data_IF_173379860434
#
_entry.id   IF_173379860434
#
_cell.length_a   1.000
_cell.length_b   1.000
_cell.length_c   1.000
_cell.angle_alpha   90.00
_cell.angle_beta   90.00
_cell.angle_gamma   90.00
#
_symmetry.space_group_name_H-M   'P 1'
#
loop_
_entity.id
_entity.type
_entity.pdbx_description
1 polymer ?
#
# COMPACT_ATOMS: atom_id res chain seq x y z
N UNK A 1 -8.37 11.62 -32.61
CA UNK A 1 -8.97 10.17 -32.11
C UNK A 1 -7.91 9.19 -32.74
N UNK A 2 -7.90 8.52 -33.73
CA UNK A 2 -6.84 7.81 -34.20
C UNK A 2 -5.38 8.68 -33.55
N UNK A 3 -4.70 9.23 -33.08
CA UNK A 3 -3.88 9.68 -32.49
C UNK A 3 -3.88 9.00 -30.60
N UNK A 4 -5.44 9.42 -30.08
CA UNK A 4 -5.37 9.16 -28.33
C UNK A 4 -5.93 7.72 -28.42
N UNK A 5 -6.27 6.79 -29.34
CA UNK A 5 -6.61 5.41 -29.15
C UNK A 5 -4.97 5.28 -29.52
N UNK A 6 -4.28 5.51 -30.44
CA UNK A 6 -3.07 4.95 -30.63
C UNK A 6 -1.76 5.20 -28.58
N UNK A 7 -2.17 6.12 -28.37
CA UNK A 7 -1.30 6.92 -27.03
C UNK A 7 -2.12 5.62 -25.99
N UNK A 8 -3.39 5.63 -26.06
CA UNK A 8 -3.90 5.20 -24.82
C UNK A 8 -3.55 3.53 -25.05
N UNK A 9 -3.32 2.82 -26.05
CA UNK A 9 -3.31 1.52 -26.73
C UNK A 9 -1.68 1.60 -26.02
N UNK A 10 -0.66 2.53 -26.74
CA UNK A 10 0.99 1.97 -25.96
C UNK A 10 0.58 2.48 -24.89
N UNK A 11 0.18 3.40 -24.07
CA UNK A 11 0.23 3.40 -22.74
C UNK A 11 -0.01 2.12 -21.94
N UNK A 12 -0.95 1.68 -22.27
CA UNK A 12 -1.48 0.31 -21.71
C UNK A 12 -0.94 -0.86 -21.79
N UNK A 13 -0.65 -0.93 -22.93
CA UNK A 13 0.18 -2.15 -23.85
C UNK A 13 1.82 -2.11 -22.51
N UNK A 14 2.57 -0.73 -22.42
CA UNK A 14 3.63 -0.53 -21.72
C UNK A 14 3.31 -0.84 -20.11
N UNK A 15 2.39 -0.55 -19.96
CA UNK A 15 1.93 -0.66 -17.85
C UNK A 15 2.10 -1.64 -17.77
N UNK A 16 0.71 -2.40 -18.64
CA UNK A 16 0.80 -3.90 -18.14
C UNK A 16 1.94 -4.45 -18.05
N UNK A 17 2.87 -4.36 -19.40
CA UNK A 17 4.27 -5.33 -19.77
C UNK A 17 4.91 -4.58 -18.34
N UNK A 18 5.22 -3.65 -17.89
CA UNK A 18 6.02 -3.07 -16.82
C UNK A 18 5.01 -3.66 -15.53
N UNK A 19 3.59 -3.54 -14.94
CA UNK A 19 3.41 -3.95 -13.70
C UNK A 19 3.58 -5.72 -13.97
N UNK A 20 3.21 -6.46 -14.52
CA UNK A 20 3.74 -7.54 -14.89
C UNK A 20 5.13 -8.19 -14.36
N UNK A 21 6.26 -7.85 -15.30
CA UNK A 21 7.21 -7.59 -15.07
C UNK A 21 7.85 -7.49 -13.62
N UNK A 22 7.41 -6.56 -12.72
CA UNK A 22 7.47 -6.42 -12.14
C UNK A 22 7.21 -7.14 -10.65
N UNK A 23 6.06 -7.87 -10.87
CA UNK A 23 5.02 -8.51 -10.20
C UNK A 23 6.27 -10.06 -10.69
N UNK A 24 6.82 -10.48 -11.58
CA UNK A 24 7.49 -11.45 -11.99
C UNK A 24 8.94 -11.27 -11.17
N UNK A 25 9.58 -10.08 -11.04
CA UNK A 25 10.66 -9.95 -9.95
C UNK A 25 10.57 -9.89 -8.33
N UNK A 26 9.21 -9.05 -7.61
CA UNK A 26 9.05 -9.02 -6.28
C UNK A 26 8.49 -10.20 -5.94
N UNK A 27 7.59 -11.14 -6.44
CA UNK A 27 6.91 -12.46 -5.49
C UNK A 27 7.77 -13.33 -5.21
N UNK A 28 8.75 -13.64 -6.64
CA UNK A 28 9.79 -14.39 -6.46
C UNK A 28 10.56 -13.78 -5.25
N UNK A 29 11.49 -12.72 -5.22
CA UNK A 29 12.31 -11.70 -4.61
C UNK A 29 12.08 -12.29 -2.86
N UNK A 30 10.73 -11.58 -2.62
CA UNK A 30 10.34 -11.38 -1.37
C UNK A 30 10.09 -13.35 -0.53
N UNK A 31 9.74 -14.03 -1.65
CA UNK A 31 9.76 -15.62 -1.39
C UNK A 31 11.01 -16.22 -1.02
N UNK A 32 12.08 -15.67 -1.61
CA UNK A 32 13.53 -16.39 -1.35
C UNK A 32 14.10 -15.80 -0.10
N UNK A 33 13.75 -14.43 0.42
CA UNK A 33 13.54 -13.86 1.48
C UNK A 33 13.37 -14.31 2.80
N UNK A 34 12.22 -15.42 2.50
CA UNK A 34 11.61 -16.35 3.58
C UNK A 34 12.41 -17.87 3.47
N UNK A 35 13.10 -18.11 1.97
CA UNK A 35 13.61 -19.52 2.38
C UNK A 35 14.91 -19.43 2.63
N UNK A 36 15.94 -18.31 2.90
CA UNK A 36 17.12 -18.09 2.90
C UNK A 36 17.72 -18.95 4.59
N UNK A 37 16.71 -18.88 5.48
CA UNK A 37 17.05 -19.24 6.67
C UNK A 37 15.94 -19.98 7.16
N UNK A 38 16.12 -21.32 8.05
CA UNK A 38 15.41 -21.89 8.52
C UNK A 38 14.86 -21.29 9.85
N UNK A 39 15.81 -20.73 10.42
CA UNK A 39 15.60 -20.14 11.89
C UNK A 39 14.82 -18.92 11.76
N UNK A 40 13.77 -18.90 13.26
CA UNK A 40 12.59 -18.01 12.80
C UNK A 40 12.85 -16.74 12.76
N UNK A 41 14.19 -16.28 14.07
CA UNK A 41 14.35 -15.26 14.48
C UNK A 41 15.17 -14.76 13.37
N UNK A 42 16.14 -15.36 12.46
CA UNK A 42 17.02 -14.87 11.49
C UNK A 42 16.02 -14.56 10.21
N UNK A 43 14.95 -15.07 9.88
CA UNK A 43 14.45 -15.09 8.56
C UNK A 43 13.37 -13.40 9.40
N UNK A 44 13.21 -13.40 9.67
CA UNK A 44 12.28 -11.80 10.44
C UNK A 44 13.49 -11.25 10.60
N UNK A 45 14.62 -11.16 10.88
CA UNK A 45 15.88 -9.89 10.78
C UNK A 45 15.84 -10.00 8.57
N UNK A 46 15.97 -10.59 8.17
CA UNK A 46 16.10 -11.04 6.67
C UNK A 46 14.93 -9.94 6.00
N UNK A 47 13.62 -10.13 7.17
CA UNK A 47 12.16 -9.39 5.57
C UNK A 47 12.67 -8.09 6.54
N UNK A 48 13.17 -7.58 7.92
CA UNK A 48 13.26 -6.62 8.52
C UNK A 48 14.29 -5.57 7.64
N UNK A 49 15.27 -6.05 7.22
CA UNK A 49 16.56 -5.74 6.23
C UNK A 49 15.68 -5.27 5.09
N UNK A 50 15.05 -6.08 4.43
CA UNK A 50 13.93 -5.50 3.22
C UNK A 50 13.23 -4.72 3.02
N UNK A 51 12.51 -4.69 3.86
CA UNK A 51 11.48 -3.62 4.09
C UNK A 51 11.85 -2.03 4.02
N UNK A 52 12.91 -2.41 5.32
CA UNK A 52 14.09 -1.49 5.51
C UNK A 52 15.15 -0.61 3.93
N UNK A 53 15.67 -1.11 3.41
CA UNK A 53 15.68 -1.27 1.84
C UNK A 53 14.75 -0.71 0.91
N UNK A 54 13.83 -1.93 1.19
CA UNK A 54 13.00 -0.69 -0.14
C UNK A 54 12.35 0.23 0.44
N UNK A 55 11.84 0.83 1.60
CA UNK A 55 11.84 2.14 1.97
C UNK A 55 12.90 3.48 1.56
N UNK A 56 13.93 3.10 2.16
CA UNK A 56 15.37 3.47 1.69
C UNK A 56 15.25 3.83 0.03
N UNK A 57 14.78 3.33 -0.74
CA UNK A 57 14.76 2.97 -2.13
C UNK A 57 13.96 3.90 -2.46
N UNK A 58 12.58 4.47 -1.83
CA UNK A 58 11.59 5.04 -2.27
C UNK A 58 12.35 6.25 -2.04
N UNK A 59 12.67 7.05 -1.01
CA UNK A 59 12.83 7.84 -0.14
C UNK A 59 14.52 8.62 -1.29
N UNK A 60 15.28 7.48 -1.52
CA UNK A 60 16.77 8.08 -2.23
C UNK A 60 15.91 8.18 -3.70
N UNK A 61 14.67 7.27 -4.33
CA UNK A 61 14.32 8.13 -6.17
C UNK A 61 13.95 9.18 -5.72
N UNK A 62 12.92 9.46 -4.34
CA UNK A 62 12.26 10.59 -4.66
C UNK A 62 13.24 12.31 -4.37
N UNK A 63 14.15 11.66 -3.47
CA UNK A 63 15.16 12.92 -3.20
C UNK A 63 16.45 13.45 -4.49
N UNK A 64 16.48 12.12 -5.47
CA UNK A 64 17.22 12.36 -6.65
C UNK A 64 15.96 12.74 -7.58
N UNK A 65 15.09 12.94 -7.52
CA UNK A 65 14.23 13.12 -8.62
C UNK A 65 13.80 14.58 -8.72
N UNK A 66 13.30 15.15 -6.97
CA UNK A 66 12.85 16.02 -6.76
C UNK A 66 14.25 17.06 -6.63
N UNK A 67 15.27 16.97 -5.93
CA UNK A 67 16.61 18.22 -5.73
C UNK A 67 17.61 17.81 -7.04
N UNK A 68 17.59 16.79 -7.34
CA UNK A 68 18.63 17.38 -8.75
C UNK A 68 18.03 17.23 -9.64
N UNK A 69 16.79 16.78 -10.52
CA UNK A 69 16.57 16.41 -11.29
C UNK A 69 15.49 17.68 -11.52
N UNK A 70 14.25 17.54 -11.39
CA UNK A 70 12.81 18.74 -11.63
C UNK A 70 13.59 19.96 -11.10
N UNK A 71 14.11 20.06 -10.36
CA UNK A 71 14.68 21.73 -10.22
C UNK A 71 16.02 22.26 -10.56
N UNK A 72 16.58 21.29 -11.72
CA UNK A 72 17.61 22.10 -12.85
C UNK A 72 16.82 22.26 -14.24
N UNK A 73 15.91 22.05 -14.32
CA UNK A 73 15.04 21.89 -15.51
C UNK A 73 14.15 22.76 -15.18
N UNK A 74 13.71 23.80 -16.32
CA UNK A 74 12.75 24.92 -15.98
C UNK A 74 11.45 24.27 -16.15
N UNK A 75 10.64 24.53 -15.69
CA UNK A 75 9.02 24.18 -15.64
C UNK A 75 9.15 22.60 -14.71
N UNK A 76 10.23 22.28 -14.54
CA UNK A 76 10.80 20.72 -13.39
C UNK A 76 9.68 19.69 -13.96
N UNK A 77 8.96 18.84 -13.25
CA UNK A 77 8.10 18.13 -13.28
C UNK A 77 7.22 17.62 -14.90
N UNK A 78 6.98 19.56 -15.10
CA UNK A 78 6.06 19.25 -16.07
C UNK A 78 7.12 19.38 -17.31
N UNK A 79 8.77 19.22 -17.59
CA UNK A 79 9.67 19.46 -18.70
C UNK A 79 9.80 17.99 -19.11
N UNK A 80 9.93 17.81 -20.28
CA UNK A 80 9.77 16.52 -20.91
C UNK A 80 11.01 15.79 -20.90
N UNK A 81 12.11 16.70 -21.39
CA UNK A 81 13.72 16.62 -21.23
C UNK A 81 14.30 16.18 -19.80
N UNK A 82 13.44 16.54 -18.78
CA UNK A 82 13.85 16.01 -16.92
C UNK A 82 13.70 14.63 -16.92
N UNK A 83 12.71 13.84 -17.94
CA UNK A 83 12.39 12.39 -17.49
C UNK A 83 13.00 11.60 -18.41
N UNK A 84 14.61 12.11 -19.51
CA UNK A 84 14.83 11.34 -19.52
C UNK A 84 16.10 10.72 -18.69
N UNK A 85 16.73 11.52 -18.14
CA UNK A 85 18.09 11.44 -17.43
C UNK A 85 17.84 10.57 -16.28
N UNK A 86 16.19 10.93 -15.90
CA UNK A 86 15.72 10.20 -14.49
C UNK A 86 15.51 8.28 -14.97
N UNK A 87 14.94 8.34 -16.40
CA UNK A 87 15.03 6.83 -17.13
C UNK A 87 16.18 6.09 -17.08
N UNK A 88 17.13 6.85 -17.30
CA UNK A 88 18.13 6.59 -17.83
C UNK A 88 19.14 6.14 -16.24
N UNK A 89 19.03 7.08 -15.60
CA UNK A 89 19.42 6.60 -14.17
C UNK A 89 18.77 5.12 -13.54
N UNK A 90 17.85 5.36 -13.37
CA UNK A 90 16.76 4.41 -12.89
C UNK A 90 16.87 2.96 -13.78
N UNK A 91 16.99 2.90 -14.76
CA UNK A 91 17.32 1.79 -15.55
C UNK A 91 18.43 1.14 -15.26
N UNK A 92 19.73 2.04 -15.39
CA UNK A 92 21.12 1.44 -14.95
C UNK A 92 21.26 1.09 -13.51
N UNK A 93 20.14 1.71 -12.35
CA UNK A 93 20.34 1.01 -10.97
C UNK A 93 19.48 0.27 -10.72
N UNK A 94 18.69 -0.16 -11.71
CA UNK A 94 18.14 -1.17 -11.48
C UNK A 94 18.65 -2.72 -12.38
N UNK A 95 18.91 -2.55 -13.36
CA UNK A 95 19.83 -3.25 -13.74
C UNK A 95 21.24 -3.78 -12.93
N UNK A 96 21.83 -2.92 -12.36
CA UNK A 96 23.22 -3.12 -11.66
C UNK A 96 22.71 -4.02 -10.49
N UNK A 97 21.17 -3.33 -9.20
CA UNK A 97 21.40 -3.71 -8.35
C UNK A 97 20.18 -5.41 -9.00
N UNK A 98 19.66 -5.44 -9.74
CA UNK A 98 19.38 -6.74 -9.96
C UNK A 98 20.93 -8.42 -10.03
N UNK A 99 21.18 -7.84 -10.93
CA UNK A 99 22.76 -8.17 -11.71
C UNK A 99 23.43 -8.37 -10.55
N UNK A 100 23.48 -7.33 -9.42
CA UNK A 100 24.59 -7.85 -8.26
C UNK A 100 23.53 -8.33 -7.46
N UNK A 101 22.84 -8.88 -6.93
CA UNK A 101 21.51 -9.65 -5.93
C UNK A 101 21.64 -10.58 -6.46
N UNK A 102 21.54 -10.79 -7.49
CA UNK A 102 21.59 -12.12 -8.53
C UNK A 102 23.08 -12.84 -8.77
N UNK A 103 24.02 -12.33 -8.57
CA UNK A 103 26.01 -12.67 -8.72
C UNK A 103 25.96 -13.06 -7.13
N UNK A 104 25.23 -12.14 -6.35
CA UNK A 104 25.84 -12.66 -4.49
C UNK A 104 24.82 -13.63 -4.03
N UNK A 105 23.71 -13.69 -4.45
CA UNK A 105 22.82 -15.18 -4.60
C UNK A 105 22.79 -16.07 -4.88
N UNK A 106 23.97 -15.87 -6.14
CA UNK A 106 24.12 -17.48 -6.52
C UNK A 106 24.42 -18.31 -6.15
N UNK A 107 25.28 -18.69 -5.14
CA UNK A 107 25.80 -19.54 -4.05
C UNK A 107 24.90 -20.23 -2.92
N UNK A 108 23.96 -19.52 -3.06
CA UNK A 108 22.76 -19.68 -2.49
C UNK A 108 21.51 -21.03 -2.97
N UNK A 109 21.74 -20.80 -4.44
CA UNK A 109 20.62 -21.93 -5.23
C UNK A 109 21.20 -23.94 -4.60
N UNK A 110 22.17 -24.09 -4.20
CA UNK A 110 21.98 -25.28 -3.89
C UNK A 110 21.52 -25.73 -2.62
N UNK A 111 21.48 -24.42 -1.99
CA UNK A 111 20.36 -24.66 -0.57
C UNK A 111 19.26 -24.77 -0.12
N UNK A 112 18.62 -24.27 -1.65
CA UNK A 112 17.04 -24.09 -1.44
C UNK A 112 16.63 -25.13 -1.21
N UNK A 113 15.21 -24.90 -0.60
CA UNK A 113 14.19 -26.38 -0.45
C UNK A 113 13.70 -26.26 -1.83
N UNK A 114 14.16 -28.38 -2.06
CA UNK A 114 13.27 -28.50 -3.18
C UNK A 114 11.48 -28.73 -2.97
N UNK A 115 10.65 -28.21 -3.74
CA UNK A 115 8.85 -27.98 -3.65
C UNK A 115 9.11 -29.55 -3.11
N UNK A 116 8.20 -30.28 -1.83
CA UNK A 116 7.34 -31.02 -1.72
C UNK A 116 7.15 -32.23 -3.14
N UNK A 117 7.42 -33.28 -3.80
CA UNK A 117 7.17 -34.31 -4.57
C UNK A 117 5.35 -34.50 -4.73
N UNK A 118 4.82 -33.64 -4.13
CA UNK A 118 3.56 -34.49 -3.62
C UNK A 118 2.26 -34.61 -4.59
N UNK A 119 3.12 -34.14 -6.06
CA UNK A 119 1.74 -34.80 -6.82
C UNK A 119 0.79 -33.75 -7.28
N UNK A 120 0.24 -32.89 -6.41
CA UNK A 120 -0.84 -31.71 -6.43
C UNK A 120 -0.60 -30.87 -7.15
N UNK A 121 -0.28 -30.37 -8.39
CA UNK A 121 -0.60 -29.47 -9.35
C UNK A 121 -1.80 -28.72 -8.63
N UNK A 122 -1.69 -27.71 -8.10
CA UNK A 122 -2.78 -26.62 -7.63
C UNK A 122 -2.96 -26.18 -8.92
N UNK A 123 -4.07 -26.24 -9.08
CA UNK A 123 -5.40 -25.98 -9.95
C UNK A 123 -5.61 -24.62 -10.22
N UNK A 124 -5.59 -23.85 -11.76
CA UNK A 124 -6.39 -22.65 -11.39
C UNK A 124 -7.59 -22.66 -10.42
N UNK A 125 -8.48 -23.65 -10.86
CA UNK A 125 -9.65 -23.49 -10.78
C UNK A 125 -10.33 -23.93 -8.83
N UNK A 126 -8.98 -24.77 -8.69
CA UNK A 126 -8.77 -25.03 -7.20
C UNK A 126 -8.28 -23.40 -6.30
N UNK A 127 -7.58 -23.06 -7.18
CA UNK A 127 -6.96 -21.51 -6.58
C UNK A 127 -8.28 -20.66 -6.68
N UNK A 128 -9.28 -20.52 -7.28
CA UNK A 128 -10.43 -19.73 -7.58
C UNK A 128 -11.13 -20.35 -6.46
N UNK A 129 -11.77 -21.50 -5.87
CA UNK A 129 -12.54 -21.95 -4.78
C UNK A 129 -11.92 -21.91 -3.86
N UNK A 130 -10.70 -21.48 -3.71
CA UNK A 130 -10.21 -21.27 -2.19
C UNK A 130 -10.07 -19.77 -1.86
N UNK A 131 -9.96 -18.94 -3.24
CA UNK A 131 -10.28 -17.54 -2.95
C UNK A 131 -11.99 -17.46 -2.10
N UNK A 132 -12.76 -17.86 -3.07
CA UNK A 132 -14.18 -17.79 -2.68
C UNK A 132 -14.83 -18.32 -1.49
N UNK A 133 -14.16 -19.61 -1.28
CA UNK A 133 -13.92 -19.88 0.12
C UNK A 133 -13.70 -18.79 0.99
N UNK A 134 -12.78 -18.25 0.91
CA UNK A 134 -11.64 -17.28 1.70
C UNK A 134 -12.68 -15.76 1.92
N UNK A 135 -13.23 -15.93 1.05
CA UNK A 135 -14.29 -14.38 0.88
C UNK A 135 -15.59 -14.90 1.75
N UNK A 136 -16.04 -16.17 1.73
CA UNK A 136 -17.38 -16.71 2.38
C UNK A 136 -17.27 -16.17 4.12
N UNK A 137 -16.23 -16.20 4.59
CA UNK A 137 -15.58 -16.35 5.77
C UNK A 137 -15.99 -14.31 6.21
N UNK A 138 -16.97 -13.98 6.51
CA UNK A 138 -17.32 -12.57 7.37
C UNK A 138 -16.66 -11.91 7.74
N UNK A 139 -15.62 -12.00 8.37
CA UNK A 139 -14.41 -10.99 8.96
C UNK A 139 -13.66 -10.89 8.01
N UNK A 140 -13.21 -11.65 7.08
CA UNK A 140 -12.08 -11.68 5.59
C UNK A 140 -13.32 -10.45 5.17
N UNK A 141 -14.18 -11.04 4.83
CA UNK A 141 -15.02 -9.57 3.36
C UNK A 141 -14.90 -8.71 4.50
N UNK A 142 -15.59 -8.67 5.35
CA UNK A 142 -15.47 -7.01 5.46
C UNK A 142 -13.71 -6.14 5.52
N UNK A 143 -12.61 -7.24 5.93
CA UNK A 143 -11.30 -7.06 5.89
C UNK A 143 -11.58 -6.24 4.54
N UNK A 144 -11.62 -6.78 3.76
CA UNK A 144 -11.82 -6.89 2.41
C UNK A 144 -12.21 -6.01 1.44
N UNK A 145 -13.65 -5.40 1.98
CA UNK A 145 -14.39 -4.39 1.56
C UNK A 145 -13.92 -3.12 2.22
N UNK A 146 -13.32 -3.17 2.97
CA UNK A 146 -12.75 -1.85 4.05
C UNK A 146 -11.09 -1.22 3.66
N UNK A 147 -10.57 -2.93 2.82
CA UNK A 147 -9.41 -2.91 1.82
C UNK A 147 -10.16 -1.96 0.94
N UNK A 148 -10.98 -2.47 0.27
CA UNK A 148 -11.39 -1.72 -1.18
C UNK A 148 -11.48 -0.43 -0.90
N UNK A 149 -12.26 -0.03 0.00
CA UNK A 149 -12.70 1.56 -0.19
C UNK A 149 -11.45 2.31 0.11
N UNK A 150 -10.76 2.01 0.64
CA UNK A 150 -9.23 2.60 1.93
C UNK A 150 -8.08 2.72 0.53
N UNK A 151 -8.27 1.85 -0.54
CA UNK A 151 -7.55 1.37 -1.90
C UNK A 151 -8.16 2.94 -2.50
N UNK A 152 -9.50 2.91 -2.86
CA UNK A 152 -10.01 3.63 -3.35
C UNK A 152 -9.68 5.03 -2.81
N UNK A 153 -9.57 5.53 -1.91
CA UNK A 153 -9.07 6.95 -1.04
C UNK A 153 -7.51 7.31 -1.62
N UNK A 154 -6.70 5.91 -1.11
CA UNK A 154 -5.34 5.65 -1.33
C UNK A 154 -5.48 6.46 -3.25
N UNK A 155 -5.94 5.44 -4.16
CA UNK A 155 -5.57 5.65 -5.60
C UNK A 155 -5.86 6.97 -5.80
N UNK A 156 -7.27 7.53 -5.33
CA UNK A 156 -7.81 9.30 -5.76
C UNK A 156 -6.57 10.45 -5.22
N UNK A 157 -5.83 10.20 -4.13
CA UNK A 157 -5.18 10.85 -3.67
C UNK A 157 -3.85 10.89 -4.58
N UNK A 158 -3.38 9.42 -4.42
CA UNK A 158 -2.15 9.11 -5.49
C UNK A 158 -2.63 9.82 -6.95
N UNK A 159 -3.45 9.55 -7.76
CA UNK A 159 -3.58 10.52 -9.06
C UNK A 159 -3.44 11.93 -8.71
N UNK A 160 -4.44 12.38 -8.19
CA UNK A 160 -4.45 13.72 -7.34
C UNK A 160 -3.35 14.65 -7.40
N UNK A 161 -2.64 13.68 -6.67
CA UNK A 161 -1.17 14.39 -6.27
C UNK A 161 -0.57 15.33 -6.68
N UNK A 162 -0.40 15.01 -7.77
CA UNK A 162 0.85 16.09 -8.73
C UNK A 162 -0.14 17.16 -8.98
N UNK A 163 -1.51 16.99 -9.25
CA UNK A 163 -2.02 18.14 -9.78
C UNK A 163 -2.33 18.89 -8.63
N UNK A 164 -2.39 18.69 -7.20
CA UNK A 164 -2.65 19.52 -6.03
C UNK A 164 -1.22 20.00 -5.93
N UNK A 165 -0.19 19.37 -5.80
CA UNK A 165 1.20 20.25 -5.34
C UNK A 165 1.64 21.31 -6.71
N UNK A 166 1.04 20.87 -7.89
CA UNK A 166 1.51 21.33 -9.35
C UNK A 166 0.76 23.09 -9.29
N UNK A 167 -0.61 23.07 -9.28
CA UNK A 167 -1.97 23.61 -9.51
C UNK A 167 -2.82 23.98 -8.48
N UNK A 168 -3.05 23.46 -7.68
CA UNK A 168 -3.68 24.22 -6.51
C UNK A 168 -2.67 24.49 -5.47
N UNK A 169 -1.19 24.07 -4.97
CA UNK A 169 -0.96 24.56 -4.12
C UNK A 169 0.31 25.36 -4.72
N UNK A 170 0.71 25.36 -5.78
CA UNK A 170 1.63 26.04 -7.12
C UNK A 170 3.46 25.68 -6.49
N UNK A 171 3.54 24.50 -5.77
CA UNK A 171 4.32 24.50 -5.07
C UNK A 171 5.89 24.40 -6.26
N UNK A 172 7.22 24.85 -5.63
CA UNK A 172 8.27 24.68 -6.49
C UNK A 172 8.64 23.44 -6.36
N UNK A 173 9.33 22.28 -7.67
CA UNK A 173 10.11 21.65 -7.10
C UNK A 173 10.47 20.74 -6.51
N UNK A 174 12.08 21.95 -6.02
CA UNK A 174 12.30 22.03 -4.51
C UNK A 174 11.48 21.92 -3.09
N UNK A 175 10.29 22.28 -2.76
CA UNK A 175 9.22 22.79 -1.84
C UNK A 175 8.50 21.11 -2.28
N UNK A 176 8.33 20.73 -3.03
CA UNK A 176 7.50 19.09 -3.43
C UNK A 176 8.60 18.15 -2.57
N UNK A 177 10.16 18.29 -3.04
CA UNK A 177 11.36 17.22 -2.73
C UNK A 177 11.04 17.03 -1.08
N UNK A 178 10.68 18.33 -0.25
CA UNK A 178 10.15 18.51 1.49
C UNK A 178 9.64 17.25 1.60
N UNK A 179 7.97 17.07 1.38
CA UNK A 179 6.97 16.53 1.25
C UNK A 179 7.47 15.39 1.63
N UNK A 180 8.54 14.70 1.42
CA UNK A 180 8.74 12.79 1.23
C UNK A 180 8.56 13.01 3.35
N UNK A 181 9.28 14.40 4.07
CA UNK A 181 9.41 14.31 5.50
C UNK A 181 8.79 13.46 5.75
N UNK A 182 6.98 14.09 5.42
CA UNK A 182 5.96 13.52 6.14
C UNK A 182 5.50 11.87 6.33
N UNK A 183 6.15 11.49 5.06
CA UNK A 183 6.28 9.56 5.04
C UNK A 183 7.37 9.16 5.70
N UNK A 184 8.90 9.62 6.37
CA UNK A 184 9.51 9.76 6.95
C UNK A 184 9.13 9.15 8.13
N UNK A 185 8.59 10.64 9.14
CA UNK A 185 8.26 10.72 10.11
C UNK A 185 7.03 9.95 10.20
N UNK A 186 5.82 10.16 9.55
CA UNK A 186 5.18 9.41 9.85
C UNK A 186 5.13 7.43 10.03
N UNK A 187 5.63 6.76 9.22
CA UNK A 187 5.96 5.50 9.62
C UNK A 187 6.52 5.01 10.36
N UNK A 188 7.88 6.27 10.90
CA UNK A 188 8.74 6.46 11.87
C UNK A 188 7.81 6.01 13.61
N UNK A 189 6.92 7.30 13.16
CA UNK A 189 5.84 7.10 14.55
C UNK A 189 4.96 6.13 14.43
N UNK A 190 4.62 5.54 13.42
CA UNK A 190 3.52 4.16 13.11
C UNK A 190 3.99 3.34 13.15
N UNK A 191 5.67 2.89 13.17
CA UNK A 191 6.03 1.48 13.90
C UNK A 191 6.07 1.47 15.03
N UNK A 192 6.74 2.94 16.08
CA UNK A 192 6.99 2.77 17.32
C UNK A 192 5.64 2.76 18.20
N UNK A 193 4.54 3.56 17.85
CA UNK A 193 3.04 3.00 18.43
C UNK A 193 2.66 2.14 18.08
N UNK A 194 2.73 1.66 16.91
CA UNK A 194 1.63 0.22 16.56
C UNK A 194 2.15 -0.88 17.65
N UNK A 195 3.01 -1.06 17.86
CA UNK A 195 3.37 -2.20 18.99
C UNK A 195 2.53 -1.77 20.17
N UNK A 196 2.77 -0.67 20.72
CA UNK A 196 2.41 0.03 22.47
C UNK A 196 1.05 -0.34 21.97
N UNK A 197 0.21 0.54 20.55
CA UNK A 197 -1.52 0.21 21.04
C UNK A 197 -2.11 -1.21 20.85
N UNK A 198 -1.41 -1.90 20.24
CA UNK A 198 -1.82 -3.30 19.99
C UNK A 198 -1.81 -4.28 21.36
N UNK A 199 -0.84 -3.72 22.74
CA UNK A 199 -0.99 -4.00 24.04
C UNK A 199 -1.75 -3.26 24.62
N UNK A 200 -2.49 -2.20 24.53
CA UNK A 200 -3.16 -1.40 25.30
C UNK A 200 -5.16 -1.48 24.80
N UNK A 201 -5.09 -1.64 23.34
CA UNK A 201 -6.40 -1.61 22.49
C UNK A 201 -6.41 -3.09 21.92
N UNK A 202 -7.83 -3.17 21.91
CA UNK A 202 -7.99 -3.84 20.32
C UNK A 202 -7.61 -3.86 18.87
N UNK A 203 -7.25 -4.74 18.55
CA UNK A 203 -6.73 -4.28 16.88
C UNK A 203 -8.05 -3.80 16.49
N UNK A 204 -9.38 -4.13 16.44
CA UNK A 204 -10.74 -3.45 15.70
C UNK A 204 -10.55 -1.87 15.99
N UNK A 205 -10.21 -1.47 17.22
CA UNK A 205 -10.83 -0.20 17.75
C UNK A 205 -9.32 0.81 17.38
N UNK A 206 -7.95 -0.16 17.22
CA UNK A 206 -6.89 0.30 16.25
C UNK A 206 -6.78 0.38 15.05
N UNK A 207 -7.35 -0.40 14.06
CA UNK A 207 -7.95 -0.24 12.59
C UNK A 207 -9.26 0.85 12.51
N UNK A 208 -9.99 0.98 13.51
CA UNK A 208 -11.00 1.84 13.18
C UNK A 208 -10.51 3.29 13.72
N UNK A 209 -10.14 3.36 14.65
CA UNK A 209 -9.18 5.03 14.98
C UNK A 209 -7.62 5.45 13.84
N UNK A 210 -7.30 4.78 13.35
CA UNK A 210 -6.05 4.74 12.42
C UNK A 210 -6.48 4.91 11.02
N UNK A 211 -7.82 4.26 10.42
CA UNK A 211 -8.09 4.63 9.24
C UNK A 211 -8.86 6.17 9.75
N UNK A 212 -9.49 6.33 10.88
CA UNK A 212 -10.37 7.66 10.65
C UNK A 212 -9.25 8.92 10.43
N UNK A 213 -8.30 8.94 11.57
CA UNK A 213 -7.20 9.51 11.41
C UNK A 213 -6.02 9.74 10.08
N UNK A 214 -5.94 8.68 9.17
CA UNK A 214 -5.32 8.63 7.79
C UNK A 214 -6.44 9.40 7.32
N UNK A 215 -7.66 9.10 7.25
CA UNK A 215 -8.91 9.64 6.18
C UNK A 215 -9.14 10.83 6.62
N UNK A 216 -8.94 11.81 8.01
CA UNK A 216 -8.71 12.76 7.87
C UNK A 216 -7.84 13.89 7.90
N UNK A 217 -6.81 13.47 7.97
CA UNK A 217 -5.21 13.82 8.22
C UNK A 217 -4.88 14.02 6.83
N UNK A 218 -5.29 13.04 5.97
CA UNK A 218 -4.32 13.06 4.42
C UNK A 218 -5.20 14.61 3.83
N UNK A 219 -6.86 14.68 4.00
CA UNK A 219 -7.60 15.77 3.15
C UNK A 219 -7.69 17.09 3.95
N UNK A 220 -7.07 17.17 4.86
CA UNK A 220 -6.74 17.97 6.27
C UNK A 220 -6.27 19.44 5.81
N UNK A 221 -4.90 19.29 5.42
CA UNK A 221 -4.39 20.89 4.54
C UNK A 221 -5.03 20.91 3.23
N UNK A 222 -6.23 20.14 2.43
CA UNK A 222 -6.93 20.84 1.35
C UNK A 222 -8.50 21.04 1.73
N UNK A 223 -9.12 20.42 3.00
CA UNK A 223 -10.06 21.44 3.51
C UNK A 223 -9.64 22.24 4.60
N UNK A 224 -8.73 22.65 5.12
CA UNK A 224 -8.20 23.94 5.72
C UNK A 224 -7.88 25.33 4.57
N UNK A 225 -7.87 24.61 3.33
CA UNK A 225 -7.55 25.65 2.49
C UNK A 225 -8.91 25.77 1.75
N UNK A 226 -9.87 25.28 1.85
CA UNK A 226 -10.90 25.20 1.27
C UNK A 226 -12.28 26.26 2.32
N UNK A 227 -11.47 26.50 3.11
CA UNK A 227 -12.10 27.29 4.04
C UNK A 227 -11.60 28.76 4.63
N UNK A 228 -10.54 28.56 3.79
CA UNK A 228 -9.55 29.82 3.70
C UNK A 228 -8.84 29.90 5.04
N UNK A 229 -8.15 29.03 5.60
CA UNK A 229 -7.37 28.85 6.73
C UNK A 229 -6.24 28.41 6.80
N UNK A 230 -5.46 27.87 5.68
CA UNK A 230 -4.94 27.13 5.28
C UNK A 230 -3.52 28.95 4.90
N UNK A 231 -1.91 28.57 5.04
CA UNK A 231 -1.75 29.36 4.47
C UNK A 231 -1.20 30.21 2.86
N UNK A 232 -0.84 31.03 2.64
CA UNK A 232 -0.84 31.13 1.24
C UNK A 232 -0.18 30.02 0.60
N UNK A 233 -0.40 29.58 -1.05
CA UNK A 233 0.19 29.09 -1.92
C UNK A 233 1.77 29.40 -1.91
N UNK A 234 2.41 28.59 -2.44
CA UNK A 234 4.30 28.57 -2.50
C UNK A 234 4.80 28.87 -1.61
N UNK A 235 4.12 29.07 0.13
CA UNK A 235 4.55 29.83 0.93
C UNK A 235 5.29 28.41 1.80
N UNK A 236 6.26 28.75 2.58
CA UNK A 236 6.66 27.45 3.52
C UNK A 236 6.46 27.22 4.67
N UNK A 237 5.63 27.97 5.18
CA UNK A 237 4.46 27.73 6.03
C UNK A 237 3.28 26.77 5.91
N UNK A 238 2.88 26.59 4.40
CA UNK A 238 2.09 25.76 4.24
C UNK A 238 2.62 24.48 3.83
N UNK A 239 4.02 24.56 3.36
CA UNK A 239 4.97 23.25 3.26
C UNK A 239 4.78 22.69 4.62
N UNK A 240 5.12 23.39 5.46
CA UNK A 240 5.11 22.70 6.85
C UNK A 240 4.00 21.98 7.43
N UNK A 241 3.16 23.26 7.40
CA UNK A 241 1.64 22.39 7.26
C UNK A 241 1.24 20.89 6.73
N UNK A 242 1.70 21.30 5.16
CA UNK A 242 1.60 19.85 4.86
C UNK A 242 2.26 18.14 5.45
N UNK A 243 3.56 18.81 5.40
CA UNK A 243 4.43 17.78 6.51
C UNK A 243 3.74 17.28 7.74
N UNK A 244 3.49 18.36 8.79
CA UNK A 244 2.89 17.70 10.14
C UNK A 244 1.39 17.25 10.03
N UNK A 245 0.38 17.31 8.99
CA UNK A 245 -0.64 16.77 8.63
C UNK A 245 -0.41 15.60 8.05
N UNK A 246 0.70 15.46 7.18
CA UNK A 246 1.10 14.05 6.42
C UNK A 246 2.05 13.47 7.28
N UNK A 247 2.76 13.98 8.24
CA UNK A 247 2.70 12.91 8.76
C UNK A 247 1.93 11.93 9.89
N UNK A 248 1.26 12.84 10.66
CA UNK A 248 -0.02 12.03 11.22
C UNK A 248 -0.63 11.23 10.32
N UNK A 249 -1.19 11.87 9.32
CA UNK A 249 -1.84 10.57 8.23
C UNK A 249 -0.62 9.58 7.92
N UNK A 250 0.12 9.63 7.70
CA UNK A 250 1.24 8.43 6.85
C UNK A 250 1.46 7.44 8.38
N UNK A 251 1.52 8.11 9.93
CA UNK A 251 1.42 7.33 11.22
C UNK A 251 0.22 7.06 11.23
N UNK A 252 -0.83 6.99 10.54
CA UNK A 252 -2.32 6.60 10.77
C UNK A 252 -2.21 5.52 9.70
N UNK A 253 -1.82 5.59 8.55
CA UNK A 253 -2.26 4.69 7.22
C UNK A 253 -0.73 3.46 7.51
N UNK A 254 0.46 3.64 8.32
CA UNK A 254 0.96 2.66 8.60
C UNK A 254 0.78 1.98 9.90
N UNK A 255 0.11 2.36 10.99
CA UNK A 255 -0.24 1.38 12.11
C UNK A 255 -1.49 0.71 11.25
N UNK A 256 -2.58 1.19 10.65
CA UNK A 256 -3.61 0.98 9.69
C UNK A 256 -2.97 -0.36 9.42
N UNK A 257 -2.13 -0.19 8.37
CA UNK A 257 -1.27 -1.50 7.40
C UNK A 257 -0.77 -2.59 8.58
N UNK A 258 -0.34 -2.15 9.62
CA UNK A 258 0.69 -3.29 10.22
C UNK A 258 -0.82 -4.39 10.81
N UNK A 259 -1.75 -3.14 11.84
CA UNK A 259 -3.01 -3.58 12.23
C UNK A 259 -3.99 -4.71 11.62
N UNK A 260 -4.24 -4.48 10.24
CA UNK A 260 -5.26 -5.52 8.96
C UNK A 260 -4.18 -6.48 8.55
N UNK A 261 -2.95 -6.41 8.70
CA UNK A 261 -2.04 -7.70 8.16
C UNK A 261 -1.81 -8.28 9.37
N UNK A 262 -1.72 -8.23 10.62
CA UNK A 262 -2.08 -8.77 12.21
C UNK A 262 -3.58 -9.41 12.46
N UNK A 263 -4.72 -8.32 11.71
CA UNK A 263 -5.92 -8.92 12.09
C UNK A 263 -6.22 -10.36 10.84
N UNK A 264 -5.69 -10.10 9.26
CA UNK A 264 -5.54 -11.14 8.81
C UNK A 264 -4.98 -12.49 9.12
N UNK A 265 -4.29 -12.75 10.30
CA UNK A 265 -3.45 -13.97 10.53
C UNK A 265 -4.71 -14.06 11.59
N UNK A 266 -5.16 -13.66 12.91
CA UNK A 266 -6.47 -14.04 13.52
C UNK A 266 -7.49 -14.64 12.43
N UNK A 267 -8.01 -14.24 11.32
CA UNK A 267 -8.72 -14.28 10.52
C UNK A 267 -8.44 -15.93 9.48
N UNK A 268 -7.15 -16.23 10.05
CA UNK A 268 -6.84 -17.82 9.35
C UNK A 268 -6.59 -18.63 10.42
N UNK A 269 -6.52 -18.39 11.36
CA UNK A 269 -6.44 -19.41 12.48
C UNK A 269 -8.13 -19.57 12.59
N UNK A 270 -9.19 -18.58 12.66
CA UNK A 270 -10.76 -18.50 12.57
C UNK A 270 -10.96 -19.65 11.60
N UNK A 271 -10.36 -19.49 10.26
CA UNK A 271 -10.28 -20.50 9.52
C UNK A 271 -9.97 -22.20 9.51
N UNK A 272 -8.90 -21.79 10.16
CA UNK A 272 -8.16 -23.43 10.33
C UNK A 272 -9.37 -24.38 11.53
N UNK A 273 -9.86 -23.23 12.42
CA UNK A 273 -10.32 -23.85 13.60
C UNK A 273 -11.55 -24.60 12.95
N UNK A 274 -12.37 -23.73 11.67
CA UNK A 274 -13.72 -23.88 10.99
C UNK A 274 -13.56 -24.97 10.29
N UNK A 275 -12.66 -25.02 9.31
CA UNK A 275 -12.42 -25.85 8.05
C UNK A 275 -10.93 -27.32 8.62
N UNK A 276 -10.46 -26.94 9.52
CA UNK A 276 -9.19 -27.93 9.38
C UNK A 276 -8.21 -27.45 8.56
N UNK A 277 -8.27 -26.53 7.78
CA UNK A 277 -7.15 -26.52 7.16
C UNK A 277 -6.33 -24.92 6.99
N UNK A 278 -5.21 -25.21 7.20
CA UNK A 278 -4.40 -23.93 7.57
C UNK A 278 -4.50 -23.37 6.02
N UNK A 279 -4.95 -21.62 5.88
CA UNK A 279 -5.15 -21.46 4.30
C UNK A 279 -4.19 -19.81 4.09
N UNK A 280 -3.45 -19.61 5.34
CA UNK A 280 -2.53 -18.10 5.10
C UNK A 280 -2.19 -17.79 4.25
N UNK A 281 -1.81 -18.46 2.89
CA UNK A 281 -0.93 -18.11 1.70
C UNK A 281 -2.07 -17.45 0.92
N UNK A 282 -3.78 -18.68 0.43
CA UNK A 282 -4.59 -18.18 -0.03
C UNK A 282 -5.04 -16.55 0.58
N UNK A 283 -5.37 -16.51 1.93
CA UNK A 283 -5.79 -15.40 2.68
C UNK A 283 -5.08 -13.86 2.32
N UNK A 284 -3.34 -14.06 2.29
CA UNK A 284 -2.63 -13.21 1.62
C UNK A 284 -2.48 -12.86 0.61
N UNK A 285 -2.69 -13.60 -0.34
CA UNK A 285 -2.43 -13.44 -1.78
C UNK A 285 -3.64 -12.45 -2.31
N UNK A 286 -4.57 -13.48 -1.63
CA UNK A 286 -6.03 -12.71 -2.10
C UNK A 286 -6.19 -11.36 -1.89
N UNK A 287 -5.77 -10.95 -0.78
CA UNK A 287 -5.86 -9.55 -0.33
C UNK A 287 -4.75 -9.05 -0.94
N UNK A 288 -3.88 -8.85 -1.52
CA UNK A 288 -2.62 -8.51 -2.24
C UNK A 288 -2.97 -8.15 -3.80
N UNK A 289 -3.39 -9.36 -4.08
CA UNK A 289 -4.12 -9.35 -5.69
C UNK A 289 -5.51 -8.62 -5.34
N UNK A 290 -6.31 -8.15 -4.70
CA UNK A 290 -7.27 -7.23 -4.41
C UNK A 290 -7.06 -6.25 -4.07
N UNK A 291 -6.14 -5.40 -3.13
CA UNK A 291 -5.62 -4.15 -3.24
C UNK A 291 -4.72 -3.86 -4.56
N UNK A 292 -4.21 -4.38 -5.27
CA UNK A 292 -3.96 -3.75 -6.42
C UNK A 292 -4.70 -3.91 -7.17
N UNK A 293 -6.35 -4.60 -7.57
CA UNK A 293 -7.07 -4.17 -8.00
C UNK A 293 -7.83 -3.33 -7.47
N UNK A 294 -8.51 -2.49 -6.07
CA UNK A 294 -8.75 -1.54 -6.15
C UNK A 294 -7.95 -0.19 -5.81
N UNK A 295 -6.71 -0.50 -6.11
CA UNK A 295 -6.03 0.63 -5.98
C UNK A 295 -6.04 1.00 -7.37
N UNK A 296 -6.18 0.44 -8.56
CA UNK A 296 -6.47 0.66 -9.84
C UNK A 296 -7.78 1.73 -10.19
N UNK A 297 -8.91 0.83 -9.08
CA UNK A 297 -10.57 1.39 -9.10
C UNK A 297 -10.01 2.84 -8.60
N UNK A 298 -9.58 3.40 -7.99
CA UNK A 298 -8.95 4.28 -7.23
C UNK A 298 -8.85 5.33 -8.27
N UNK A 299 -7.64 5.27 -8.97
CA UNK A 299 -7.33 6.11 -10.01
C UNK A 299 -8.07 6.28 -11.22
N UNK A 300 -8.81 5.05 -11.84
CA UNK A 300 -10.10 5.33 -12.31
C UNK A 300 -11.21 6.33 -11.70
N UNK A 301 -11.36 6.23 -10.79
CA UNK A 301 -12.25 7.41 -9.79
C UNK A 301 -11.86 9.12 -9.87
N UNK A 302 -10.59 9.52 -9.66
CA UNK A 302 -9.61 10.72 -9.62
C UNK A 302 -9.55 10.98 -11.59
N UNK A 303 -9.54 10.12 -12.11
CA UNK A 303 -9.74 10.18 -13.68
C UNK A 303 -11.03 10.82 -14.14
N UNK A 304 -11.88 9.93 -13.92
CA UNK A 304 -13.16 10.35 -13.89
C UNK A 304 -13.89 11.84 -13.52
N UNK A 305 -13.54 12.28 -12.10
CA UNK A 305 -13.42 13.03 -11.71
C UNK A 305 -12.62 14.45 -12.04
N UNK A 306 -11.59 14.25 -12.73
CA UNK A 306 -11.12 15.02 -13.48
C UNK A 306 -11.26 15.50 -14.67
N UNK A 307 -11.74 14.35 -15.26
CA UNK A 307 -12.86 14.87 -16.60
C UNK A 307 -14.26 15.35 -16.61
N UNK A 308 -14.72 15.35 -15.12
CA UNK A 308 -15.72 16.10 -15.14
C UNK A 308 -16.19 17.13 -14.61
N UNK A 309 -14.90 17.76 -14.04
CA UNK A 309 -14.65 18.97 -13.69
C UNK A 309 -14.14 19.88 -14.79
N UNK A 310 -13.65 18.86 -16.44
CA UNK A 310 -13.14 19.12 -17.11
C UNK A 310 -11.51 20.51 -17.09
N UNK A 311 -10.87 19.32 -16.15
CA UNK A 311 -9.47 19.86 -16.38
C UNK A 311 -8.81 19.77 -17.72
N UNK A 312 -7.88 21.26 -17.58
CA UNK A 312 -7.58 21.19 -19.07
C UNK A 312 -6.00 20.21 -19.48
N UNK A 313 -5.91 19.81 -20.59
CA UNK A 313 -4.28 18.72 -20.87
C UNK A 313 -3.49 19.90 -20.60
N UNK A 314 -3.14 20.84 -21.44
CA UNK A 314 -2.39 21.34 -21.17
C UNK A 314 -2.33 22.91 -19.93
N UNK A 315 -2.92 22.37 -18.84
CA UNK A 315 -2.89 23.34 -17.98
C UNK A 315 -1.27 24.08 -17.64
N UNK A 316 -1.74 25.52 -17.72
CA UNK A 316 -0.97 26.75 -16.76
C UNK A 316 -1.06 27.18 -15.76
N UNK A 317 -0.32 27.43 -14.73
CA UNK A 317 -0.90 26.98 -13.23
C UNK A 317 -1.71 28.75 -12.89
N UNK A 318 -0.80 29.59 -13.68
CA UNK A 318 -1.21 31.13 -13.79
C UNK A 318 -2.65 31.26 -14.51
N UNK A 319 -3.32 30.27 -15.29
CA UNK A 319 -4.58 30.15 -16.41
C UNK A 319 -5.93 29.71 -15.96
N UNK A 320 -5.76 28.84 -14.58
CA UNK A 320 -6.76 28.10 -13.88
C UNK A 320 -7.74 29.09 -13.44
N UNK A 321 -8.99 29.00 -13.76
CA UNK A 321 -10.34 29.73 -12.30
C UNK A 321 -10.11 29.04 -11.14
N UNK A 322 -10.06 30.05 -10.34
CA UNK A 322 -10.88 30.02 -8.55
C UNK A 322 -11.65 28.61 -8.59
N UNK A 323 -12.93 28.52 -9.54
CA UNK A 323 -13.18 27.96 -9.82
C UNK A 323 -13.31 26.55 -10.07
N UNK A 324 -12.41 26.12 -10.70
CA UNK A 324 -11.43 25.35 -11.50
C UNK A 324 -10.97 24.19 -10.26
N UNK A 325 -9.83 25.25 -9.89
CA UNK A 325 -8.99 25.24 -8.51
C UNK A 325 -9.98 24.47 -6.73
N UNK A 326 -11.00 25.33 -6.92
CA UNK A 326 -11.80 25.15 -5.61
C UNK A 326 -12.78 23.70 -5.92
N UNK A 327 -13.24 22.82 -7.16
CA UNK A 327 -13.43 21.83 -8.25
C UNK A 327 -12.27 20.73 -7.65
N UNK A 328 -11.26 21.28 -7.63
CA UNK A 328 -10.11 20.14 -7.76
C UNK A 328 -9.64 19.44 -6.37
N UNK A 329 -9.70 20.76 -5.56
CA UNK A 329 -9.79 20.81 -4.15
C UNK A 329 -11.19 19.90 -3.35
N UNK A 330 -12.10 20.28 -3.72
CA UNK A 330 -13.27 19.25 -3.37
C UNK A 330 -13.07 17.61 -3.85
N UNK A 331 -12.76 17.15 -4.95
CA UNK A 331 -12.38 16.13 -5.22
C UNK A 331 -11.12 15.36 -4.50
N UNK A 332 -10.13 16.07 -4.37
CA UNK A 332 -8.82 15.68 -3.06
C UNK A 332 -9.41 15.78 -1.92
N UNK A 333 -10.20 16.61 -1.26
CA UNK A 333 -10.41 17.00 0.06
C UNK A 333 -11.63 15.70 0.22
N UNK A 334 -12.87 16.92 0.80
CA UNK A 334 -14.03 15.86 1.05
C UNK A 334 -14.73 14.20 0.35
N UNK A 335 -14.27 14.75 -0.85
CA UNK A 335 -14.73 13.74 -2.15
C UNK A 335 -14.04 12.01 -1.57
N UNK A 336 -12.93 12.49 -1.70
CA UNK A 336 -11.63 11.53 -1.41
C UNK A 336 -12.63 10.54 0.04
N UNK A 337 -12.39 11.91 1.12
CA UNK A 337 -13.01 10.88 2.38
C UNK A 337 -14.17 10.61 2.53
N UNK A 338 -14.60 10.33 1.73
CA UNK A 338 -16.42 9.71 1.79
C UNK A 338 -15.77 8.03 1.54
N UNK A 339 -14.69 7.93 0.43
CA UNK A 339 -14.45 6.34 0.69
C UNK A 339 -13.49 5.67 1.72
N UNK A 340 -12.80 6.56 2.73
CA UNK A 340 -12.32 6.71 3.78
C UNK A 340 -13.45 6.34 4.68
N UNK A 341 -14.46 7.11 5.30
CA UNK A 341 -15.74 7.02 6.04
C UNK A 341 -16.27 5.17 5.23
N UNK A 342 -16.59 5.37 4.35
CA UNK A 342 -17.12 3.99 3.71
C UNK A 342 -16.08 2.73 4.25
N UNK A 343 -14.76 2.94 4.36
CA UNK A 343 -14.07 2.05 4.56
C UNK A 343 -14.34 1.92 6.46
N UNK A 344 -14.45 2.80 7.07
CA UNK A 344 -14.42 2.35 8.74
C UNK A 344 -15.68 1.65 8.84
N UNK A 345 -16.43 1.96 7.93
CA UNK A 345 -18.22 1.03 8.50
C UNK A 345 -17.72 -0.45 8.12
N UNK A 346 -17.34 -0.44 6.97
CA UNK A 346 -16.41 -2.36 7.24
C UNK A 346 -15.64 -2.74 8.15
N UNK A 347 -14.76 -1.92 8.50
CA UNK A 347 -13.42 -2.21 9.67
C UNK A 347 -14.32 -2.51 10.67
N UNK A 348 -15.44 -1.52 11.41
CA UNK A 348 -15.83 -1.65 12.26
C UNK A 348 -16.83 -2.92 12.14
N UNK A 349 -17.11 -3.26 11.31
CA UNK A 349 -17.79 -5.20 11.19
C UNK A 349 -17.20 -5.64 11.42
N UNK A 350 -15.65 -5.51 11.16
CA UNK A 350 -14.68 -6.91 12.19
C UNK A 350 -15.08 -7.32 13.04
N UNK A 351 -15.06 -8.14 13.50
CA UNK A 351 -15.61 -8.87 15.26
C UNK A 351 -14.45 -9.73 15.97
N UNK A 352 -13.31 -10.01 15.44
CA UNK A 352 -12.14 -10.65 16.24
C UNK A 352 -11.50 -9.91 17.17
N UNK A 353 -12.26 -9.86 18.18
CA UNK A 353 -11.47 -9.25 19.89
C UNK A 353 -10.40 -9.63 20.25
N UNK A 354 -9.72 -9.29 21.24
CA UNK A 354 -8.86 -10.40 22.49
C UNK A 354 -9.25 -11.86 22.84
N UNK A 355 -10.18 -11.57 23.34
CA UNK A 355 -11.09 -12.45 23.90
C UNK A 355 -11.41 -13.86 23.11
N UNK A 356 -11.86 -12.94 22.03
CA UNK A 356 -12.73 -13.92 21.26
C UNK A 356 -11.17 -14.89 20.32
N UNK A 357 -10.51 -14.06 20.05
CA UNK A 357 -9.05 -14.64 19.55
C UNK A 357 -8.63 -15.71 21.00
N UNK A 358 -8.17 -15.30 21.59
CA UNK A 358 -8.07 -16.52 22.59
C UNK A 358 -8.84 -17.62 22.86
N UNK A 359 -10.08 -17.72 22.66
CA UNK A 359 -10.95 -18.83 22.59
C UNK A 359 -10.37 -19.78 21.55
N UNK A 360 -10.18 -18.50 20.13
CA UNK A 360 -9.94 -19.59 18.99
C UNK A 360 -8.74 -20.54 19.11
N UNK A 361 -7.59 -19.54 19.96
CA UNK A 361 -6.19 -20.50 20.21
C UNK A 361 -5.74 -21.32 21.17
N UNK A 362 -7.00 -21.18 22.49
CA UNK A 362 -6.84 -22.41 23.14
C UNK A 362 -8.01 -24.00 22.36
N UNK A 363 -8.97 -23.85 21.85
CA UNK A 363 -9.74 -24.88 21.08
C UNK A 363 -8.65 -25.60 19.93
N UNK A 364 -7.69 -24.48 19.01
CA UNK A 364 -6.79 -24.73 18.43
C UNK A 364 -5.75 -25.52 18.99
N UNK A 365 -5.39 -24.86 20.21
CA UNK A 365 -4.17 -26.00 21.12
C UNK A 365 -4.97 -27.46 21.12
N UNK A 366 -6.45 -27.41 22.04
CA UNK A 366 -7.25 -28.46 22.15
C UNK A 366 -6.78 -29.51 21.21
N UNK A 367 -7.27 -29.31 19.57
CA UNK A 367 -7.47 -30.14 18.80
C UNK A 367 -6.02 -30.79 18.44
N UNK A 368 -5.11 -30.13 18.78
CA UNK A 368 -3.72 -30.59 18.64
C UNK A 368 -3.02 -31.42 19.47
N UNK A 369 -3.37 -30.94 20.74
CA UNK A 369 -3.58 -32.06 22.31
C UNK A 369 -4.13 -33.92 21.53
N UNK A 370 -5.28 -33.72 21.42
CA UNK A 370 -5.84 -34.51 20.73
C UNK A 370 -5.70 -35.44 19.56
N UNK A 371 -4.91 -34.46 18.38
CA UNK A 371 -4.43 -35.63 17.88
C UNK A 371 -3.10 -35.83 17.64
N UNK A 372 -2.40 -35.23 19.01
CA UNK A 372 -0.82 -36.39 19.69
C UNK A 372 -1.18 -37.31 20.10
N UNK A 373 -2.12 -36.87 21.01
CA UNK A 373 -2.59 -38.01 21.82
C UNK A 373 -3.31 -39.74 21.01
N UNK A 374 -4.01 -39.23 20.13
CA UNK A 374 -4.55 -40.46 18.65
C UNK A 374 -3.12 -40.99 18.28
N UNK A 375 -2.02 -40.24 18.13
CA UNK A 375 -1.18 -40.55 17.24
C UNK A 375 0.03 -41.45 18.02
N UNK A 376 -0.19 -41.79 19.34
CA UNK A 376 1.18 -42.06 20.22
C UNK A 376 0.27 -43.98 19.59
N UNK A 377 1.18 -44.83 19.21
CA UNK A 377 0.61 -46.09 19.35
C UNK A 377 0.64 -46.43 20.17
N UNK A 378 0.19 -47.75 21.01
CA UNK A 378 -0.46 -48.45 21.78
C UNK A 378 0.81 -49.51 22.22
N UNK A 379 1.28 -48.94 23.04
CA UNK A 379 2.32 -49.78 23.43
C UNK A 379 1.93 -51.10 24.14
N UNK A 380 2.25 -52.12 23.35
CA UNK A 380 1.93 -53.23 23.67
C UNK A 380 2.88 -53.66 24.89
#
# INVERSE_FOLDING_TARGET
METDFQLFAWYTFFTVILRSSLTLFTVPHLALGAELSDDYDERSKVMSYNTLFGYVGVVFMHVFVWFFIFDKFEGGQRNIDAYTPIVIYASVLIAFCILASTWFTKDQIPFLKKPPDDGERIGFVRLIKDMVGAISNKNYLNLLLGLFFLSVLIGTHETLSIYMVTFFWELTPYQIGFLIISNIIGYALGFILAARLHRRFDKKATIVATCLLLTFFWSAAVNLRLLDLAPANSSWELVLLIICLGSVSSAGGSILHISVMSALADVADENELKTGMRQEGIYYSARAFFGKASNGVGHLVAGFALKYIGFPENAIPSQLSDDLLFNLGIIDGPFAMIWGFVAIIFYYRYGINRKYHSQIQEQLRLKKSAQSSSNQPESV
#
